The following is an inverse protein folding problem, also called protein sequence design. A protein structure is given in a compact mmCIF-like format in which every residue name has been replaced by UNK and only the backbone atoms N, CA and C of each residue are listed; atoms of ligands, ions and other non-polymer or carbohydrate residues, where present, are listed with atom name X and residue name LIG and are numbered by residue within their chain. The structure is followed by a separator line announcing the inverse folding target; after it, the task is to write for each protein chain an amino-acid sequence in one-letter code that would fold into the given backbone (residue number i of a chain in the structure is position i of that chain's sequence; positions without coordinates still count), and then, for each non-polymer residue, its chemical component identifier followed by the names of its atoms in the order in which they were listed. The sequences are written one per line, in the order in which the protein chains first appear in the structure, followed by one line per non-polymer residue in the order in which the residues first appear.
data_IF_089720796163
#
_entry.id   IF_089720796163
#
_cell.length_a   1.000
_cell.length_b   1.000
_cell.length_c   1.000
_cell.angle_alpha   90.00
_cell.angle_beta   90.00
_cell.angle_gamma   90.00
#
_symmetry.space_group_name_H-M   'P 1'
#
loop_
_entity.id
_entity.type
_entity.pdbx_description
1 polymer ?
#
# COMPACT_ATOMS: atom_id res chain seq x y z
N UNK A 1 29.63 15.04 1.76
CA UNK A 1 29.77 14.41 0.20
C UNK A 1 28.86 14.11 -0.14
N UNK A 2 29.31 13.94 -1.76
CA UNK A 2 28.32 13.66 -2.20
C UNK A 2 27.36 12.20 -1.75
N UNK A 3 28.01 11.40 -0.88
CA UNK A 3 27.49 9.82 -0.77
C UNK A 3 26.36 10.41 0.42
N UNK A 4 26.53 11.07 0.98
CA UNK A 4 25.84 11.07 1.93
C UNK A 4 24.31 11.72 1.57
N UNK A 5 24.44 12.96 0.55
CA UNK A 5 23.13 13.40 -0.11
C UNK A 5 22.04 12.10 -0.53
N UNK A 6 22.93 11.27 -1.35
CA UNK A 6 22.25 9.92 -2.16
C UNK A 6 21.82 9.32 -0.82
N UNK A 7 22.31 8.79 0.07
CA UNK A 7 22.27 8.37 1.01
C UNK A 7 20.79 8.79 1.87
N UNK A 8 20.76 10.11 1.59
CA UNK A 8 19.37 10.68 2.60
C UNK A 8 18.51 10.81 1.59
N UNK A 9 18.28 11.20 0.48
CA UNK A 9 17.94 10.94 -0.64
C UNK A 9 16.59 9.39 -1.04
N UNK A 10 17.69 8.36 -0.62
CA UNK A 10 17.21 6.91 -0.69
C UNK A 10 16.26 6.72 0.57
N UNK A 11 17.01 7.38 2.02
CA UNK A 11 16.39 6.84 2.65
C UNK A 11 14.73 7.38 3.36
N UNK A 12 15.15 8.89 2.32
CA UNK A 12 13.43 9.75 2.37
C UNK A 12 12.54 8.70 1.34
N UNK A 13 12.90 8.47 -0.17
CA UNK A 13 12.20 7.81 -0.32
C UNK A 13 11.40 6.63 -0.17
N UNK A 14 12.47 5.58 0.99
CA UNK A 14 11.79 4.27 1.54
C UNK A 14 10.89 4.98 2.49
N UNK A 15 11.11 5.90 3.24
CA UNK A 15 10.06 6.57 4.12
C UNK A 15 8.88 7.00 3.75
N UNK A 16 8.99 8.04 2.61
CA UNK A 16 7.81 8.00 1.94
C UNK A 16 7.23 7.00 0.90
N UNK A 17 7.15 6.04 0.53
CA UNK A 17 7.00 4.55 0.35
C UNK A 17 5.94 4.04 1.60
N UNK A 18 6.66 3.94 2.72
CA UNK A 18 6.22 3.19 3.86
C UNK A 18 4.96 4.11 4.94
N UNK A 19 4.86 5.11 4.54
CA UNK A 19 3.99 5.86 4.86
C UNK A 19 2.57 6.05 4.04
N UNK A 20 2.96 6.33 2.45
CA UNK A 20 1.88 5.58 1.87
C UNK A 20 1.47 4.24 2.27
N UNK A 21 2.23 2.97 2.38
CA UNK A 21 1.96 2.01 2.63
C UNK A 21 0.89 1.79 3.79
N UNK A 22 1.41 2.00 4.74
CA UNK A 22 0.30 2.46 6.12
C UNK A 22 -0.53 3.41 5.65
N UNK A 23 -0.45 4.74 5.07
CA UNK A 23 -2.25 5.01 4.81
C UNK A 23 -3.04 4.08 4.06
N UNK A 24 -2.31 3.54 3.01
CA UNK A 24 -3.46 2.61 2.38
C UNK A 24 -3.86 1.52 3.18
N UNK A 25 -2.99 0.82 3.85
CA UNK A 25 -3.65 -0.18 4.63
C UNK A 25 -4.14 0.21 5.67
N UNK A 26 -4.39 1.45 6.51
CA UNK A 26 -5.05 1.87 7.05
C UNK A 26 -6.78 2.18 6.52
N UNK A 27 -6.57 2.52 5.33
CA UNK A 27 -8.14 2.62 4.63
C UNK A 27 -8.85 1.32 3.75
N UNK A 28 -7.94 0.02 3.80
CA UNK A 28 -8.31 -1.08 3.47
C UNK A 28 -8.47 -1.63 5.24
N UNK A 29 -7.81 -1.70 6.08
CA UNK A 29 -8.19 -2.11 7.28
C UNK A 29 -9.47 -1.17 7.85
N UNK A 30 -9.56 -0.24 8.51
CA UNK A 30 -10.89 0.25 8.78
C UNK A 30 -11.88 0.51 8.29
N UNK A 31 -11.95 0.99 6.98
CA UNK A 31 -12.76 1.04 6.07
C UNK A 31 -13.33 0.68 5.35
N UNK A 32 -12.49 -0.17 3.84
CA UNK A 32 -12.85 -0.85 3.01
C UNK A 32 -13.55 -2.46 3.42
N UNK A 33 -12.94 -2.88 4.93
CA UNK A 33 -12.83 -4.30 4.65
C UNK A 33 -13.98 -4.30 5.59
N UNK A 34 -14.35 -3.19 6.51
CA UNK A 34 -15.93 -3.18 7.20
C UNK A 34 -16.65 -2.74 6.15
N UNK A 35 -16.70 -2.00 5.02
CA UNK A 35 -18.05 -1.73 4.46
C UNK A 35 -18.10 -2.87 3.23
N UNK A 36 -17.28 -3.64 3.05
CA UNK A 36 -16.99 -5.40 2.15
C UNK A 36 -18.37 -5.86 3.22
N UNK A 37 -17.76 -6.21 4.58
CA UNK A 37 -18.02 -7.20 5.76
C UNK A 37 -19.82 -6.68 5.68
N UNK A 38 -20.18 -5.55 5.63
CA UNK A 38 -21.74 -5.09 6.20
C UNK A 38 -22.40 -5.16 4.37
N UNK A 39 -21.62 -5.40 3.48
CA UNK A 39 -22.84 -5.87 2.20
C UNK A 39 -22.88 -7.47 2.45
N UNK A 40 -24.43 -7.60 2.83
CA UNK A 40 -24.85 -9.27 2.83
C UNK A 40 -25.11 -9.68 1.77
N UNK A 41 -25.05 -9.18 0.41
CA UNK A 41 -25.39 -10.07 -0.73
C UNK A 41 -23.73 -9.50 -1.48
N UNK A 42 -23.27 -11.20 -1.41
CA UNK A 42 -21.81 -11.06 -2.10
C UNK A 42 -22.04 -10.80 -4.10
N UNK A 43 -22.89 -10.74 -4.30
CA UNK A 43 -23.15 -10.56 -5.70
C UNK A 43 -23.20 -9.04 -5.88
N UNK A 44 -23.66 -8.42 -5.06
CA UNK A 44 -24.13 -6.61 -5.42
C UNK A 44 -22.78 -6.05 -6.20
N UNK A 45 -23.35 -5.24 -7.59
CA UNK A 45 -22.46 -4.50 -8.16
C UNK A 45 -21.30 -3.58 -6.87
N UNK A 46 -22.48 -3.68 -5.65
CA UNK A 46 -21.08 -2.35 -5.16
C UNK A 46 -19.96 -3.70 -3.94
N UNK A 47 -20.55 -4.44 -3.55
CA UNK A 47 -19.67 -5.80 -3.17
C UNK A 47 -18.67 -5.61 -3.91
N UNK A 48 -18.95 -5.71 -5.48
CA UNK A 48 -18.02 -6.25 -6.29
C UNK A 48 -16.77 -5.28 -6.47
N UNK A 49 -17.27 -3.84 -6.79
CA UNK A 49 -16.88 -2.90 -6.26
C UNK A 49 -15.63 -2.54 -5.19
N UNK A 50 -16.31 -2.51 -4.06
CA UNK A 50 -15.47 -2.54 -2.84
C UNK A 50 -14.47 -3.63 -2.58
N UNK A 51 -14.75 -4.55 -3.10
CA UNK A 51 -13.85 -5.84 -2.84
C UNK A 51 -12.53 -5.75 -3.68
N UNK A 52 -12.89 -5.62 -5.15
CA UNK A 52 -12.23 -5.00 -6.30
C UNK A 52 -10.91 -4.03 -5.88
N UNK A 53 -11.43 -2.79 -5.45
CA UNK A 53 -10.79 -1.62 -4.70
C UNK A 53 -9.67 -1.91 -3.68
N UNK A 54 -10.22 -2.93 -3.08
CA UNK A 54 -9.23 -3.43 -1.51
C UNK A 54 -8.59 -4.55 -2.12
N UNK A 55 -8.35 -5.47 -3.30
CA UNK A 55 -7.71 -6.38 -4.01
C UNK A 55 -6.68 -4.97 -5.02
N UNK A 56 -7.39 -4.00 -5.61
CA UNK A 56 -6.21 -3.16 -6.03
C UNK A 56 -5.56 -2.46 -5.44
N UNK A 57 -5.54 -1.95 -4.23
CA UNK A 57 -4.86 -1.30 -3.14
C UNK A 57 -4.02 -2.11 -2.39
N UNK A 58 -4.50 -3.59 -2.43
CA UNK A 58 -3.03 -4.39 -1.96
C UNK A 58 -2.06 -4.71 -2.38
N UNK A 59 -2.17 -5.17 -4.36
CA UNK A 59 -1.97 -5.04 -5.49
C UNK A 59 -0.74 -4.20 -5.05
N UNK A 60 -0.82 -2.66 -5.03
CA UNK A 60 -0.21 -1.77 -4.98
C UNK A 60 0.71 -1.67 -3.61
N UNK A 61 0.50 -1.61 -2.79
CA UNK A 61 1.20 -2.06 -1.48
C UNK A 61 2.08 -3.27 -1.70
N UNK A 62 1.80 -4.53 -2.14
CA UNK A 62 2.94 -5.35 -2.49
C UNK A 62 4.20 -4.84 -3.45
N UNK A 63 3.67 -4.00 -4.82
CA UNK A 63 4.52 -3.70 -5.52
C UNK A 63 5.25 -2.59 -4.66
N UNK A 64 4.91 -1.59 -3.66
CA UNK A 64 5.99 -0.65 -3.27
C UNK A 64 6.64 -1.33 -2.26
N UNK A 65 6.31 -2.35 -1.18
CA UNK A 65 7.17 -3.43 -0.67
C UNK A 65 8.13 -4.26 -0.94
N UNK A 66 8.23 -4.61 -2.59
CA UNK A 66 9.43 -5.51 -3.25
C UNK A 66 10.23 -4.32 -3.70
N UNK A 67 9.37 -3.05 -4.79
CA UNK A 67 10.74 -2.10 -4.33
C UNK A 67 11.25 -1.71 -3.01
N UNK A 68 10.70 -1.46 -2.73
CA UNK A 68 11.77 -0.80 -0.72
C UNK A 68 12.56 -1.76 -0.89
N UNK A 69 12.15 -3.25 -1.16
CA UNK A 69 13.11 -4.51 -0.18
C UNK A 69 14.59 -4.61 -1.60
N UNK A 70 13.80 -4.38 -2.43
CA UNK A 70 15.16 -4.13 -3.76
C UNK A 70 15.83 -2.98 -3.23
N UNK A 71 15.33 -1.88 -3.08
CA UNK A 71 16.56 -0.47 -2.88
C UNK A 71 17.29 -1.31 -1.51
N UNK A 72 16.38 -1.73 -0.52
CA UNK A 72 17.21 -2.26 0.41
C UNK A 72 18.31 -2.73 0.56
N UNK A 73 18.44 -4.11 -0.40
CA UNK A 73 19.24 -5.47 -0.68
C UNK A 73 20.50 -4.62 -1.93
N UNK A 74 19.87 -3.53 -2.56
CA UNK A 74 21.03 -3.16 -2.91
C UNK A 74 22.28 -1.69 -2.49
N UNK A 75 21.46 -1.93 -1.28
CA UNK A 75 22.46 -0.87 -0.53
C UNK A 75 23.28 -1.40 0.60
#
# INVERSE_FOLDING_TARGET
SVIAIASLGVFNAIFYANVIILVLFALCYFYLMPAINKQKTKTNRTFKVLHGSSVSINFVQIILLISITVILLDF
#
